data_IF_191203566133
#
_entry.id   IF_191203566133
#
_cell.length_a   1.000
_cell.length_b   1.000
_cell.length_c   1.000
_cell.angle_alpha   90.00
_cell.angle_beta   90.00
_cell.angle_gamma   90.00
#
_symmetry.space_group_name_H-M   'P 1'
#
loop_
_entity.id
_entity.type
_entity.pdbx_description
1 polymer ?
#
# COMPACT_ATOMS: atom_id res chain seq x y z
N UNK A 1 -52.61 -24.00 -0.24
CA UNK A 1 -51.15 -23.43 0.03
C UNK A 1 -49.88 -22.97 -1.13
N UNK A 2 -49.63 -24.55 -1.13
CA UNK A 2 -48.38 -24.31 -2.11
C UNK A 2 -48.21 -23.52 -3.65
N UNK A 3 -49.25 -23.54 -3.94
CA UNK A 3 -49.34 -22.91 -5.28
C UNK A 3 -49.48 -21.11 -5.27
N UNK A 4 -49.91 -20.35 -4.05
CA UNK A 4 -49.51 -18.93 -3.72
C UNK A 4 -48.25 -19.00 -3.51
N UNK A 5 -47.74 -19.88 -2.49
CA UNK A 5 -46.27 -19.65 -2.70
C UNK A 5 -45.36 -19.31 -3.26
N UNK A 6 -45.89 -20.74 -4.41
CA UNK A 6 -44.77 -20.72 -5.65
C UNK A 6 -45.24 -19.33 -6.62
N UNK A 7 -46.27 -18.33 -6.37
CA UNK A 7 -46.74 -17.14 -7.12
C UNK A 7 -45.41 -16.63 -6.24
N UNK A 8 -45.54 -15.95 -5.26
CA UNK A 8 -44.72 -15.18 -4.35
C UNK A 8 -43.61 -15.29 -4.90
N UNK A 9 -42.82 -16.25 -4.80
CA UNK A 9 -41.33 -16.84 -5.23
C UNK A 9 -41.35 -16.72 -6.67
N UNK A 10 -41.98 -17.01 -7.44
CA UNK A 10 -41.87 -16.61 -8.75
C UNK A 10 -41.53 -15.33 -8.69
N UNK A 11 -43.20 -14.07 -8.54
CA UNK A 11 -42.83 -12.77 -8.52
C UNK A 11 -41.46 -11.48 -8.24
N UNK A 12 -40.95 -12.63 -6.61
CA UNK A 12 -39.59 -12.19 -6.20
C UNK A 12 -38.49 -12.36 -7.28
N UNK A 13 -38.77 -13.45 -7.94
CA UNK A 13 -37.74 -13.64 -8.82
C UNK A 13 -37.31 -12.67 -9.74
N UNK A 14 -38.83 -12.29 -10.23
CA UNK A 14 -39.25 -11.40 -11.89
C UNK A 14 -39.18 -9.78 -11.69
N UNK A 15 -38.94 -9.94 -9.91
CA UNK A 15 -38.85 -8.60 -9.51
C UNK A 15 -37.40 -8.47 -9.16
N UNK A 16 -36.98 -9.39 -8.81
CA UNK A 16 -35.06 -9.42 -8.92
C UNK A 16 -34.83 -9.42 -10.16
N UNK A 17 -34.84 -10.04 -11.10
CA UNK A 17 -34.51 -10.01 -12.49
C UNK A 17 -34.57 -9.01 -13.21
N UNK A 18 -35.87 -7.64 -13.07
CA UNK A 18 -36.13 -6.59 -13.53
C UNK A 18 -35.45 -5.70 -12.44
N UNK A 19 -34.76 -5.72 -11.51
CA UNK A 19 -34.06 -4.61 -11.00
C UNK A 19 -32.94 -4.17 -11.95
N UNK A 20 -32.75 -3.07 -12.11
CA UNK A 20 -31.97 -1.90 -13.38
C UNK A 20 -30.55 -2.45 -12.70
N UNK A 21 -29.63 -1.90 -14.02
CA UNK A 21 -28.77 -2.10 -13.26
C UNK A 21 -28.06 -1.28 -12.31
N UNK A 22 -27.27 -0.57 -10.80
CA UNK A 22 -26.72 -0.42 -10.26
C UNK A 22 -25.40 0.38 -10.79
N UNK A 23 -24.92 1.52 -9.82
CA UNK A 23 -23.71 2.23 -10.46
C UNK A 23 -23.11 1.78 -8.90
N UNK A 24 -21.99 1.76 -9.27
CA UNK A 24 -20.96 1.82 -8.14
C UNK A 24 -20.52 3.43 -6.95
N UNK A 25 -20.16 3.14 -6.29
CA UNK A 25 -19.45 4.70 -6.17
C UNK A 25 -18.87 4.74 -4.36
N UNK A 26 -17.63 4.89 -4.21
CA UNK A 26 -17.51 4.46 -2.79
C UNK A 26 -17.61 6.19 -1.78
N UNK A 27 -17.86 5.44 -0.74
CA UNK A 27 -18.52 6.47 0.27
C UNK A 27 -17.32 7.18 1.19
N UNK A 28 -17.51 8.23 1.30
CA UNK A 28 -17.02 9.55 1.64
C UNK A 28 -17.19 10.15 3.19
N UNK A 29 -18.60 9.84 3.71
CA UNK A 29 -18.92 10.29 5.21
C UNK A 29 -20.73 10.75 4.96
N UNK A 30 -21.33 10.55 5.96
CA UNK A 30 -22.40 10.59 6.29
C UNK A 30 -22.54 11.78 7.14
N UNK A 31 -24.16 12.84 6.53
CA UNK A 31 -24.38 14.06 7.45
C UNK A 31 -25.20 13.70 8.43
N UNK A 32 -25.20 14.78 9.35
CA UNK A 32 -26.65 14.81 10.11
C UNK A 32 -27.93 13.97 9.87
N UNK A 33 -28.06 15.11 8.48
CA UNK A 33 -29.43 14.46 7.64
C UNK A 33 -29.92 13.23 7.39
N UNK A 34 -29.10 12.63 7.57
CA UNK A 34 -28.94 11.52 6.73
C UNK A 34 -28.74 11.16 5.64
N UNK A 35 -28.47 12.03 4.83
CA UNK A 35 -27.87 11.96 3.59
C UNK A 35 -26.30 11.55 3.38
N UNK A 36 -25.79 11.03 2.36
CA UNK A 36 -24.17 10.91 2.15
C UNK A 36 -23.33 11.87 1.01
N UNK A 37 -22.08 11.79 1.39
CA UNK A 37 -21.19 12.47 0.30
C UNK A 37 -20.54 11.09 -0.33
N UNK A 38 -20.89 10.55 -1.88
CA UNK A 38 -19.89 9.76 -2.24
C UNK A 38 -18.72 10.73 -3.53
N UNK A 39 -17.96 9.30 -4.10
CA UNK A 39 -17.34 9.62 -5.43
C UNK A 39 -18.07 8.83 -6.55
N UNK A 40 -18.40 9.62 -7.59
CA UNK A 40 -18.72 8.08 -8.04
C UNK A 40 -17.91 8.68 -9.54
N UNK A 41 -17.61 8.14 -10.61
CA UNK A 41 -16.61 8.26 -11.78
C UNK A 41 -16.28 9.56 -11.34
N UNK A 42 -15.29 9.63 -10.23
CA UNK A 42 -13.99 10.86 -10.09
C UNK A 42 -14.70 11.97 -9.64
N UNK A 43 -16.06 12.23 -9.37
CA UNK A 43 -17.13 13.27 -8.96
C UNK A 43 -17.73 13.15 -7.74
N UNK A 44 -17.41 14.19 -6.76
CA UNK A 44 -18.01 14.03 -5.33
C UNK A 44 -19.19 14.59 -5.51
N UNK A 45 -19.92 13.84 -5.11
CA UNK A 45 -21.97 13.67 -4.97
C UNK A 45 -22.45 13.56 -3.65
N UNK A 46 -23.61 14.35 -3.51
CA UNK A 46 -24.13 14.50 -2.03
C UNK A 46 -25.63 13.91 -2.30
N UNK A 47 -25.70 12.99 -2.07
CA UNK A 47 -27.07 11.72 -2.44
C UNK A 47 -27.78 11.39 -1.04
N UNK A 48 -29.08 10.58 -1.42
CA UNK A 48 -29.91 10.29 -0.34
C UNK A 48 -29.51 8.84 0.24
N UNK A 49 -29.41 8.54 1.28
CA UNK A 49 -29.70 7.05 1.33
C UNK A 49 -31.11 5.76 1.37
N UNK A 50 -30.89 4.85 1.20
CA UNK A 50 -32.60 4.37 1.46
C UNK A 50 -32.43 4.21 2.99
N UNK A 51 -33.75 4.28 3.57
CA UNK A 51 -34.33 4.14 4.84
C UNK A 51 -34.17 2.69 5.66
N UNK A 52 -33.82 1.53 4.27
CA UNK A 52 -33.02 0.03 4.89
C UNK A 52 -31.94 0.26 4.47
N UNK A 53 -31.18 0.91 4.63
CA UNK A 53 -29.38 1.08 4.47
C UNK A 53 -29.22 1.84 6.08
N UNK A 54 -28.57 1.26 7.05
CA UNK A 54 -28.14 0.99 7.78
C UNK A 54 -26.80 2.41 8.09
N UNK A 55 -27.00 3.88 7.43
CA UNK A 55 -25.82 4.70 7.22
C UNK A 55 -24.46 4.47 7.98
N UNK A 56 -25.10 4.47 9.14
CA UNK A 56 -23.83 4.43 10.70
C UNK A 56 -22.68 3.34 10.38
N UNK A 57 -23.43 2.05 9.88
CA UNK A 57 -22.39 1.44 9.36
C UNK A 57 -21.54 1.93 8.45
N UNK A 58 -21.58 2.22 7.14
CA UNK A 58 -20.85 2.60 6.72
C UNK A 58 -19.35 3.16 7.05
N UNK A 59 -18.75 2.95 6.38
CA UNK A 59 -17.21 3.38 6.73
C UNK A 59 -16.62 4.10 5.56
N UNK A 60 -15.91 5.54 5.42
CA UNK A 60 -14.87 5.62 4.25
C UNK A 60 -14.59 5.02 3.84
N UNK A 61 -14.55 5.40 2.29
CA UNK A 61 -13.64 4.52 1.30
C UNK A 61 -14.12 2.85 1.22
N UNK A 62 -15.39 2.86 1.79
CA UNK A 62 -16.25 1.70 1.19
C UNK A 62 -16.99 1.84 0.12
N UNK A 63 -16.99 0.85 -0.77
CA UNK A 63 -18.26 0.76 -1.82
C UNK A 63 -19.98 0.68 -1.41
N UNK A 64 -20.68 1.22 -2.24
CA UNK A 64 -21.76 1.68 -2.26
C UNK A 64 -22.52 1.51 -3.66
N UNK A 65 -23.76 0.51 -4.19
CA UNK A 65 -24.57 0.29 -4.85
C UNK A 65 -25.39 1.68 -4.93
N UNK A 66 -25.31 2.32 -5.92
CA UNK A 66 -26.88 3.41 -6.20
C UNK A 66 -27.52 2.90 -7.11
N UNK A 67 -28.98 3.61 -6.99
CA UNK A 67 -29.67 2.99 -7.88
C UNK A 67 -29.92 4.22 -9.18
N UNK A 68 -31.06 4.21 -9.93
CA UNK A 68 -31.28 5.03 -11.22
C UNK A 68 -31.71 6.83 -10.72
N UNK A 69 -32.17 6.30 -9.53
CA UNK A 69 -32.22 8.03 -8.69
C UNK A 69 -31.10 8.48 -8.10
N UNK A 70 -30.04 7.90 -7.86
CA UNK A 70 -28.44 8.25 -7.35
C UNK A 70 -28.49 8.39 -5.72
N UNK A 71 -29.59 7.17 -5.34
CA UNK A 71 -29.54 6.81 -3.93
C UNK A 71 -29.00 5.63 -3.63
N UNK A 72 -28.51 5.62 -2.13
CA UNK A 72 -27.40 4.60 -1.91
C UNK A 72 -28.77 3.47 -1.55
N UNK A 73 -28.43 2.92 -1.88
CA UNK A 73 -29.55 1.40 -1.49
C UNK A 73 -28.67 0.58 -0.86
N UNK A 74 -27.46 0.16 -1.43
CA UNK A 74 -26.88 -1.33 -0.50
C UNK A 74 -24.99 -0.83 -0.04
N UNK A 75 -24.59 -1.49 0.64
CA UNK A 75 -23.00 -0.97 1.34
C UNK A 75 -22.45 -2.73 0.49
N UNK A 76 -21.50 -1.88 -0.20
CA UNK A 76 -20.63 -3.20 -0.79
C UNK A 76 -19.35 -3.37 0.02
N UNK A 77 -17.76 -4.27 -0.25
CA UNK A 77 -16.99 -4.17 0.39
C UNK A 77 -16.10 -3.10 -0.02
N UNK A 78 -14.80 -3.24 0.09
CA UNK A 78 -13.71 -2.16 -0.63
C UNK A 78 -13.29 -2.52 -1.89
N UNK A 79 -12.70 -1.56 -2.71
CA UNK A 79 -11.93 -2.02 -4.06
C UNK A 79 -10.73 -2.69 -3.31
N UNK A 80 -10.45 -3.74 -4.25
CA UNK A 80 -9.31 -4.73 -3.85
C UNK A 80 -7.94 -4.51 -5.16
N UNK A 81 -8.19 -4.02 -6.05
CA UNK A 81 -7.83 -3.55 -6.91
C UNK A 81 -7.38 -1.97 -7.70
N UNK A 82 -5.93 -1.67 -7.33
CA UNK A 82 -5.42 -0.20 -7.36
C UNK A 82 -3.91 -0.34 -7.76
N UNK A 83 -3.53 1.23 -7.76
CA UNK A 83 -2.26 1.58 -7.48
C UNK A 83 -1.38 1.03 -6.61
N UNK A 84 -0.24 0.95 -6.72
CA UNK A 84 1.06 0.72 -5.53
C UNK A 84 1.64 1.70 -5.21
N UNK A 85 1.39 2.44 -4.36
CA UNK A 85 2.28 3.57 -3.73
C UNK A 85 3.22 3.20 -2.63
N UNK A 86 3.93 4.29 -2.06
CA UNK A 86 4.56 3.96 -0.70
C UNK A 86 4.80 4.55 -0.29
N UNK A 87 4.46 4.77 1.32
CA UNK A 87 4.35 5.94 2.29
C UNK A 87 6.06 6.48 2.21
N UNK A 88 5.75 8.35 2.29
CA UNK A 88 6.77 8.99 2.08
C UNK A 88 6.67 9.79 3.40
N UNK A 89 5.40 10.15 4.07
CA UNK A 89 5.09 10.66 5.68
C UNK A 89 3.69 10.47 6.06
N UNK A 90 3.71 10.12 7.24
CA UNK A 90 2.36 10.55 7.56
C UNK A 90 1.72 11.54 8.42
N UNK A 91 0.39 11.91 7.68
CA UNK A 91 -0.41 12.85 8.04
C UNK A 91 -1.59 13.06 9.03
N UNK A 92 -1.42 13.06 10.27
CA UNK A 92 -2.22 12.50 10.86
C UNK A 92 -2.49 10.97 11.11
N UNK A 93 -3.85 10.81 11.26
CA UNK A 93 -4.32 9.50 11.76
C UNK A 93 -4.95 9.21 10.48
N UNK A 94 -5.63 9.87 9.22
CA UNK A 94 -6.18 9.39 8.71
C UNK A 94 -5.46 9.83 6.80
N UNK A 95 -4.79 10.11 7.01
CA UNK A 95 -3.92 10.74 5.94
C UNK A 95 -2.26 10.21 5.78
N UNK A 96 -1.71 10.21 4.68
CA UNK A 96 -0.59 9.86 4.09
C UNK A 96 0.37 10.88 2.92
N UNK A 97 1.00 10.95 2.91
CA UNK A 97 2.25 11.28 1.95
C UNK A 97 2.63 10.27 1.19
N UNK A 98 2.32 9.69 -0.04
CA UNK A 98 2.50 8.64 -0.73
C UNK A 98 3.30 8.86 -2.25
N UNK A 99 4.20 8.44 -2.71
CA UNK A 99 5.36 8.37 -3.64
C UNK A 99 4.22 7.60 -4.57
N UNK A 100 4.08 7.76 -5.93
CA UNK A 100 3.49 6.58 -7.02
C UNK A 100 4.59 6.46 -8.07
N UNK A 101 4.19 6.14 -9.04
CA UNK A 101 5.24 5.67 -10.59
C UNK A 101 5.87 7.49 -10.90
N UNK A 102 7.01 7.37 -11.09
CA UNK A 102 7.43 8.91 -11.78
C UNK A 102 7.89 9.42 -10.63
N UNK A 103 7.85 9.22 -9.29
CA UNK A 103 8.28 10.17 -8.36
C UNK A 103 7.05 11.11 -7.87
N UNK A 104 5.83 11.06 -8.36
CA UNK A 104 4.66 11.88 -8.13
C UNK A 104 4.00 11.45 -6.50
N UNK A 105 4.24 12.84 -6.00
CA UNK A 105 4.03 12.87 -4.46
C UNK A 105 2.41 13.16 -4.55
N UNK A 106 1.15 12.48 -3.88
CA UNK A 106 -0.03 12.58 -3.48
C UNK A 106 -0.79 12.41 -2.11
N UNK A 107 -1.31 13.14 -1.92
CA UNK A 107 -1.80 13.30 -0.07
C UNK A 107 -3.18 12.07 -0.76
N UNK A 108 -3.21 10.87 0.51
CA UNK A 108 -4.27 9.85 0.15
C UNK A 108 -4.97 9.83 1.73
N UNK A 109 -5.78 9.11 1.39
CA UNK A 109 -6.95 9.28 2.68
C UNK A 109 -7.28 7.42 3.28
N UNK A 110 -7.08 6.99 4.55
CA UNK A 110 -7.01 5.92 4.72
C UNK A 110 -8.69 5.08 4.63
N UNK A 111 -9.14 3.81 4.35
CA UNK A 111 -10.27 3.41 4.18
C UNK A 111 -10.43 3.23 5.96
N UNK A 112 -11.33 2.98 6.10
CA UNK A 112 -12.11 2.35 7.40
C UNK A 112 -11.69 1.36 7.59
N UNK A 113 -10.98 0.27 6.49
CA UNK A 113 -10.25 -0.71 7.04
C UNK A 113 -8.82 -0.89 7.19
N UNK A 114 -8.50 0.30 6.49
CA UNK A 114 -6.45 0.43 6.99
C UNK A 114 -6.60 1.35 8.52
N UNK A 115 -7.61 2.04 8.95
CA UNK A 115 -7.39 3.19 10.26
C UNK A 115 -6.68 2.32 10.76
N UNK A 116 -7.13 1.15 11.26
CA UNK A 116 -6.49 -0.04 12.92
C UNK A 116 -5.47 -0.34 12.46
N UNK A 117 -4.95 -0.22 10.99
CA UNK A 117 -3.80 -0.93 10.53
C UNK A 117 -2.78 -0.04 10.87
N UNK A 118 -1.50 -0.63 11.58
CA UNK A 118 -0.39 0.16 12.17
C UNK A 118 0.77 0.30 10.43
N UNK A 119 0.10 1.52 9.70
CA UNK A 119 1.12 1.94 8.73
C UNK A 119 2.82 2.85 9.01
N UNK A 120 3.63 2.57 8.15
CA UNK A 120 4.51 2.56 9.01
C UNK A 120 4.93 3.16 7.49
N UNK A 121 6.18 4.40 7.91
CA UNK A 121 6.97 5.28 6.87
C UNK A 121 7.67 4.29 5.54
N UNK A 122 7.74 4.25 4.81
CA UNK A 122 8.43 3.04 3.11
C UNK A 122 7.31 2.08 2.83
N UNK A 123 6.11 1.71 4.12
CA UNK A 123 5.11 0.64 3.55
C UNK A 123 4.49 0.54 2.44
N UNK A 124 3.92 -0.04 1.33
CA UNK A 124 3.65 0.07 0.20
C UNK A 124 2.52 -0.19 0.65
N UNK A 125 1.26 0.41 -0.21
CA UNK A 125 -0.35 0.61 0.21
C UNK A 125 -0.93 0.33 -1.41
N UNK A 126 -2.23 0.35 -1.26
CA UNK A 126 -2.68 -0.35 -2.41
C UNK A 126 -3.92 1.22 -2.37
N UNK A 127 -4.03 2.15 -3.71
CA UNK A 127 -5.14 2.82 -3.77
C UNK A 127 -5.90 2.99 -4.74
N UNK A 128 -6.71 3.06 -4.58
CA UNK A 128 -7.88 3.67 -5.36
C UNK A 128 -7.53 4.96 -6.07
N UNK A 129 -7.10 5.63 -7.31
CA UNK A 129 -6.92 6.65 -7.96
C UNK A 129 -7.59 7.33 -8.05
N UNK A 130 -9.01 7.26 -8.40
CA UNK A 130 -10.22 7.87 -8.82
C UNK A 130 -10.81 8.05 -7.39
N UNK A 131 -10.67 7.58 -6.31
CA UNK A 131 -11.24 8.20 -4.99
C UNK A 131 -9.95 8.48 -4.18
N UNK A 132 -8.63 8.61 -4.21
CA UNK A 132 -7.69 8.59 -2.81
C UNK A 132 -8.05 8.12 -1.70
N UNK A 133 -8.52 6.86 -2.07
CA UNK A 133 -8.20 6.06 -0.86
C UNK A 133 -7.55 5.15 -0.57
N UNK A 134 -6.83 5.00 0.49
CA UNK A 134 -6.33 3.13 0.59
C UNK A 134 -6.82 2.29 1.44
N UNK A 135 -6.89 1.02 0.24
CA UNK A 135 -7.70 0.08 0.89
C UNK A 135 -6.97 -1.32 1.51
N UNK A 136 -5.39 -1.09 1.23
CA UNK A 136 -4.68 -2.04 2.00
C UNK A 136 -3.16 -1.80 1.84
N UNK A 137 -2.67 -2.34 3.19
CA UNK A 137 -1.75 -2.24 3.21
C UNK A 137 -1.11 -3.58 3.00
N UNK A 138 0.04 -3.56 2.28
CA UNK A 138 1.41 -4.53 1.72
C UNK A 138 2.32 -4.74 2.81
N UNK A 139 2.30 -5.52 3.35
CA UNK A 139 3.59 -5.63 4.39
C UNK A 139 4.89 -5.84 3.75
N UNK A 140 5.96 -5.23 4.29
CA UNK A 140 7.09 -5.15 3.89
C UNK A 140 7.98 -6.63 2.99
N UNK A 141 7.53 -7.28 4.15
CA UNK A 141 8.35 -8.90 3.80
C UNK A 141 7.45 -9.61 2.45
N UNK A 142 6.61 -9.09 1.98
CA UNK A 142 6.13 -9.84 0.77
C UNK A 142 6.66 -8.57 -0.51
N UNK A 143 6.99 -7.69 0.23
CA UNK A 143 7.54 -6.61 -1.32
C UNK A 143 9.55 -7.15 -0.90
N UNK A 144 9.97 -7.46 -0.38
CA UNK A 144 11.27 -8.03 -0.14
C UNK A 144 11.22 -8.80 -0.95
N UNK A 145 10.55 -9.85 -0.48
CA UNK A 145 10.82 -11.46 -1.84
C UNK A 145 9.91 -11.06 -2.97
N UNK A 146 10.00 -10.16 -3.39
CA UNK A 146 9.35 -9.71 -4.86
C UNK A 146 10.38 -8.80 -5.82
N UNK A 147 11.45 -8.48 -4.44
CA UNK A 147 12.87 -7.85 -5.02
C UNK A 147 13.81 -8.61 -4.52
N UNK A 148 13.71 -9.95 -5.44
CA UNK A 148 14.76 -10.79 -5.38
C UNK A 148 16.32 -9.66 -5.37
N UNK A 149 16.97 -9.02 -4.89
CA UNK A 149 18.21 -8.59 -4.41
C UNK A 149 19.45 -10.33 -4.77
N UNK A 150 19.68 -10.50 -6.08
CA UNK A 150 20.20 -11.47 -6.20
C UNK A 150 21.36 -10.68 -5.51
N UNK A 151 21.60 -12.08 -4.26
CA UNK A 151 22.71 -12.14 -3.31
C UNK A 151 23.99 -12.34 -4.44
N UNK A 152 24.72 -11.61 -5.02
CA UNK A 152 25.78 -11.86 -5.93
C UNK A 152 26.80 -13.28 -5.08
N UNK A 153 26.73 -14.11 -5.80
CA UNK A 153 27.57 -15.67 -5.72
C UNK A 153 28.78 -15.28 -5.79
N UNK A 154 29.61 -13.80 -5.04
CA UNK A 154 30.71 -13.75 -5.48
C UNK A 154 31.52 -13.14 -3.99
N UNK A 155 32.54 -14.71 -3.55
CA UNK A 155 33.04 -14.42 -2.46
C UNK A 155 34.32 -13.70 -2.42
N UNK A 156 35.50 -12.84 -1.28
CA UNK A 156 36.58 -12.37 -2.12
C UNK A 156 37.79 -13.28 -2.40
N UNK A 157 37.37 -14.16 -2.44
CA UNK A 157 38.17 -15.90 -2.64
C UNK A 157 37.89 -15.77 -4.68
N UNK A 158 36.70 -15.47 -5.06
CA UNK A 158 36.90 -15.17 -6.63
C UNK A 158 38.00 -13.91 -7.08
N UNK A 159 38.75 -12.92 -5.95
CA UNK A 159 38.95 -11.46 -6.53
C UNK A 159 40.76 -11.68 -5.99
N UNK A 160 41.10 -12.26 -7.79
CA UNK A 160 42.94 -12.25 -7.38
C UNK A 160 43.43 -10.92 -7.18
N UNK A 161 44.59 -10.93 -6.87
CA UNK A 161 45.80 -10.13 -6.97
C UNK A 161 45.29 -8.67 -6.31
N UNK A 162 44.14 -8.39 -5.26
CA UNK A 162 43.76 -7.36 -4.28
C UNK A 162 43.65 -7.62 -2.97
N UNK A 163 44.85 -8.37 -2.57
CA UNK A 163 44.75 -8.76 -0.95
C UNK A 163 45.16 -7.87 -0.08
N UNK A 164 45.65 -6.89 -0.42
CA UNK A 164 45.66 -5.78 0.74
C UNK A 164 44.73 -4.82 0.85
N UNK A 165 43.86 -4.83 -0.64
CA UNK A 165 43.16 -3.46 -0.31
C UNK A 165 41.38 -4.52 -0.12
N UNK A 166 41.41 -5.97 -0.40
CA UNK A 166 40.37 -6.64 0.56
C UNK A 166 40.50 -6.54 1.78
N UNK A 167 42.00 -7.00 2.39
CA UNK A 167 42.04 -6.70 3.48
C UNK A 167 41.51 -5.22 4.56
N UNK A 168 41.79 -4.44 3.82
CA UNK A 168 41.60 -2.91 4.34
C UNK A 168 40.31 -2.79 4.40
N UNK A 169 39.47 -3.00 3.34
CA UNK A 169 38.23 -2.86 3.13
C UNK A 169 37.12 -3.87 4.50
N UNK A 170 37.82 -5.40 4.67
CA UNK A 170 37.15 -6.08 5.60
C UNK A 170 37.63 -5.26 6.81
N UNK A 171 38.14 -4.75 7.27
CA UNK A 171 39.12 -3.84 8.70
C UNK A 171 37.95 -2.66 8.71
N UNK A 172 37.59 -2.18 7.56
CA UNK A 172 36.38 -0.77 7.88
C UNK A 172 34.98 -1.16 7.73
N UNK A 173 34.95 -2.09 6.99
CA UNK A 173 33.80 -2.18 7.09
C UNK A 173 32.79 -3.54 7.44
N UNK A 174 33.48 -4.33 7.69
CA UNK A 174 32.89 -5.77 8.29
C UNK A 174 33.40 -5.66 9.86
N UNK A 175 34.62 -5.62 10.30
CA UNK A 175 35.18 -5.28 11.56
C UNK A 175 34.10 -4.67 13.11
N UNK A 176 33.32 -3.87 12.18
CA UNK A 176 32.45 -2.44 12.94
C UNK A 176 31.52 -3.78 13.66
N UNK A 177 30.89 -3.97 12.68
CA UNK A 177 29.49 -5.25 12.35
C UNK A 177 29.80 -6.34 13.03
N UNK A 178 31.34 -6.98 12.99
CA UNK A 178 31.57 -7.79 13.92
C UNK A 178 32.24 -7.69 15.34
N UNK A 179 32.67 -6.76 15.36
CA UNK A 179 33.09 -6.70 17.19
C UNK A 179 33.11 -4.81 17.42
N UNK A 180 31.54 -4.46 17.36
CA UNK A 180 31.21 -3.61 17.63
C UNK A 180 31.82 -2.82 19.91
N UNK A 181 31.98 -4.26 19.99
CA UNK A 181 32.24 -3.63 21.47
C UNK A 181 33.76 -3.30 21.50
N UNK A 182 34.97 -3.70 20.64
CA UNK A 182 35.93 -3.19 20.81
C UNK A 182 36.07 -1.77 19.96
N UNK A 183 35.19 -1.10 19.12
CA UNK A 183 34.98 0.12 18.76
C UNK A 183 34.80 1.05 19.69
N UNK A 184 33.35 0.32 20.58
CA UNK A 184 33.29 1.35 21.73
C UNK A 184 34.40 1.26 23.00
N UNK A 185 35.14 0.37 22.60
CA UNK A 185 36.41 0.02 24.00
C UNK A 185 37.34 1.28 23.63
N UNK A 186 37.32 1.47 22.51
CA UNK A 186 38.48 2.16 21.72
C UNK A 186 38.37 3.31 21.30
N UNK A 187 36.79 3.95 21.89
CA UNK A 187 36.48 4.99 21.29
C UNK A 187 36.64 5.29 19.39
N UNK A 188 36.69 4.40 18.68
CA UNK A 188 36.87 4.18 17.29
C UNK A 188 35.55 4.05 16.95
N UNK A 189 35.51 5.78 15.53
CA UNK A 189 34.09 5.47 14.96
C UNK A 189 34.48 4.58 13.76
N UNK A 190 32.70 3.65 13.41
CA UNK A 190 33.21 3.37 11.81
C UNK A 190 33.06 4.14 10.73
N UNK A 191 33.91 4.10 9.48
CA UNK A 191 33.71 4.70 8.61
C UNK A 191 32.29 4.89 8.11
N UNK A 192 31.93 6.22 7.53
CA UNK A 192 30.58 6.29 7.05
C UNK A 192 30.52 5.74 5.83
N UNK A 193 31.47 5.72 4.76
CA UNK A 193 31.37 5.27 3.80
C UNK A 193 33.16 4.96 3.07
N UNK A 194 33.38 3.79 2.08
CA UNK A 194 34.27 3.57 1.46
C UNK A 194 34.52 4.07 0.09
N UNK A 195 35.48 4.76 -0.75
CA UNK A 195 35.79 5.24 -2.14
C UNK A 195 36.38 3.98 -2.85
N UNK A 196 36.12 3.59 -3.77
CA UNK A 196 36.88 2.42 -4.48
C UNK A 196 37.29 3.49 -5.79
N UNK A 197 38.25 3.82 -5.78
CA UNK A 197 39.14 3.98 -7.17
C UNK A 197 39.98 3.83 -7.97
N UNK A 198 40.11 3.86 -9.11
CA UNK A 198 41.14 3.30 -10.41
C UNK A 198 40.92 3.00 -11.59
N UNK A 199 41.49 2.74 -12.39
CA UNK A 199 41.02 2.08 -13.92
C UNK A 199 39.70 1.30 -14.41
N UNK A 200 39.02 1.36 -15.23
CA UNK A 200 38.37 0.40 -15.56
C UNK A 200 38.97 -0.73 -15.50
N UNK A 201 38.11 -1.81 -15.10
CA UNK A 201 38.52 -3.17 -15.52
C UNK A 201 38.94 -3.79 -14.01
N UNK A 202 39.85 -2.67 -13.15
CA UNK A 202 40.20 -3.51 -11.90
C UNK A 202 39.66 -4.45 -10.98
N UNK A 203 38.25 -4.73 -11.21
CA UNK A 203 37.39 -5.21 -10.16
C UNK A 203 37.15 -4.66 -8.95
N UNK A 204 36.84 -3.69 -9.06
CA UNK A 204 35.87 -2.50 -8.19
C UNK A 204 34.59 -3.07 -7.81
N UNK A 205 33.88 -3.29 -9.09
CA UNK A 205 32.17 -3.66 -9.03
C UNK A 205 32.31 -4.81 -8.28
N UNK A 206 33.35 -6.02 -8.49
CA UNK A 206 33.66 -7.39 -7.77
C UNK A 206 33.58 -7.11 -6.66
N UNK A 207 34.74 -6.10 -5.61
CA UNK A 207 35.03 -5.89 -4.53
C UNK A 207 33.33 -5.28 -4.05
N UNK A 208 32.82 -5.05 -4.54
CA UNK A 208 31.76 -4.21 -4.18
C UNK A 208 30.65 -4.99 -3.85
N UNK A 209 30.34 -6.24 -4.28
CA UNK A 209 29.91 -7.18 -4.46
C UNK A 209 29.54 -8.10 -3.55
N UNK A 210 31.28 -8.39 -3.52
CA UNK A 210 31.55 -9.24 -2.32
C UNK A 210 31.87 -8.87 -0.90
N UNK A 211 31.46 -7.55 -0.45
CA UNK A 211 31.42 -6.99 0.54
C UNK A 211 29.81 -6.92 1.17
#
# INVERSE_FOLDING_TARGET
MAAREQIVDLKRQVDDLAKPPGTYATFLGSRPDGTVDIVSSGRKMHVGASPSLDVSRLQPGQEVMLNEALTVVEAGGYEEVGELVTVKELLGTDRALVVGRGDEERVVRFAGQVRDAHVRIGDALTIDSRSGFVFEVIPRAEVEELVLEEVPDIDYEDIGGLGPQIEAIRDAVELPFLHPELFREHGLKPPKGVLLYGPPGCGKTLIAKAV
#
